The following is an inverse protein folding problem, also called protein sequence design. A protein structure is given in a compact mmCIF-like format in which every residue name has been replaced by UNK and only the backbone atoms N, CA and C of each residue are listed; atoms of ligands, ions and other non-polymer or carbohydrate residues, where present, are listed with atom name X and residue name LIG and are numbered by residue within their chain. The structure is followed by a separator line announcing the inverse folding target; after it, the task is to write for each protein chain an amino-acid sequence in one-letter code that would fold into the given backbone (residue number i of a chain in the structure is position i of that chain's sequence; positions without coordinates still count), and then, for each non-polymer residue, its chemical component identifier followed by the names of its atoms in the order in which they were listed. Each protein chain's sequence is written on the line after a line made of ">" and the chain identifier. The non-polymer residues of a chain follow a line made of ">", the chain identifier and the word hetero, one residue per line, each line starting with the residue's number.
data_IF_055421658764
#
_entry.id   IF_055421658764
#
_cell.length_a   1.000
_cell.length_b   1.000
_cell.length_c   1.000
_cell.angle_alpha   90.00
_cell.angle_beta   90.00
_cell.angle_gamma   90.00
#
_symmetry.space_group_name_H-M   'P 1'
#
loop_
_entity.id
_entity.type
_entity.pdbx_description
1 polymer ?
#
# COMPACT_ATOMS: atom_id res chain seq x y z
N UNK A 1 -33.72 34.49 84.65
CA UNK A 1 -33.54 33.89 83.45
C UNK A 1 -32.66 32.29 83.89
N UNK A 2 -33.34 31.00 83.71
CA UNK A 2 -32.71 30.02 83.75
C UNK A 2 -32.31 29.48 82.50
N UNK A 3 -30.82 29.56 82.88
CA UNK A 3 -30.12 28.37 82.05
C UNK A 3 -30.07 26.79 82.09
N UNK A 4 -30.69 26.39 80.78
CA UNK A 4 -30.71 24.80 80.84
C UNK A 4 -29.12 24.41 80.47
N UNK A 5 -28.74 24.08 81.39
CA UNK A 5 -27.22 23.44 80.82
C UNK A 5 -27.47 21.70 80.57
N UNK A 6 -27.43 21.40 78.90
CA UNK A 6 -27.37 20.56 79.03
C UNK A 6 -26.17 19.66 78.38
N UNK A 7 -25.51 18.94 79.76
CA UNK A 7 -24.26 18.25 79.27
C UNK A 7 -24.12 16.13 78.48
N UNK A 8 -23.91 16.49 77.42
CA UNK A 8 -23.86 14.97 76.89
C UNK A 8 -22.33 14.72 77.32
N UNK A 9 -22.56 13.82 77.84
CA UNK A 9 -21.14 12.72 77.90
C UNK A 9 -20.92 11.51 77.12
N UNK A 10 -20.04 11.55 76.12
CA UNK A 10 -19.55 10.64 75.36
C UNK A 10 -17.94 10.22 75.44
N UNK A 11 -17.94 8.62 75.58
CA UNK A 11 -16.65 7.99 75.54
C UNK A 11 -16.51 7.95 74.58
N UNK A 12 -15.04 8.84 74.11
CA UNK A 12 -14.30 8.34 72.80
C UNK A 12 -12.67 8.00 72.86
N UNK A 13 -12.08 6.98 71.95
CA UNK A 13 -11.41 6.08 72.21
C UNK A 13 -10.07 7.41 71.25
N UNK A 14 -8.99 7.51 71.76
CA UNK A 14 -8.26 8.10 70.91
C UNK A 14 -7.07 7.26 70.19
N UNK A 15 -7.34 7.59 68.89
CA UNK A 15 -6.51 6.77 68.01
C UNK A 15 -5.74 7.65 67.31
N UNK A 16 -4.33 7.31 66.72
CA UNK A 16 -3.36 8.10 65.91
C UNK A 16 -4.27 8.05 64.28
N UNK A 17 -4.37 9.79 63.99
CA UNK A 17 -4.38 9.36 62.83
C UNK A 17 -3.82 8.56 61.79
N UNK A 18 -4.77 7.77 61.28
CA UNK A 18 -4.22 6.98 60.05
C UNK A 18 -2.97 6.76 59.74
N UNK A 19 -2.22 5.37 60.12
CA UNK A 19 -0.86 5.53 59.52
C UNK A 19 -0.42 4.88 58.37
N UNK A 20 0.39 5.61 58.01
CA UNK A 20 0.90 4.85 56.53
C UNK A 20 1.21 3.11 56.20
N UNK A 21 0.86 2.29 55.21
CA UNK A 21 0.97 1.09 54.93
C UNK A 21 2.51 0.79 54.31
N UNK A 22 2.68 0.05 54.86
CA UNK A 22 4.08 -0.47 54.52
C UNK A 22 3.77 -1.72 53.59
N UNK A 23 4.64 -1.86 52.27
CA UNK A 23 4.86 -3.29 51.15
C UNK A 23 5.67 -3.94 51.22
N UNK A 24 5.66 -5.13 51.44
CA UNK A 24 7.03 -5.90 51.04
C UNK A 24 6.55 -6.37 49.92
N UNK A 25 7.52 -7.45 48.89
CA UNK A 25 7.13 -8.52 48.00
C UNK A 25 6.43 -9.67 48.57
N UNK A 26 5.50 -10.26 48.22
CA UNK A 26 4.87 -11.01 48.84
C UNK A 26 5.79 -12.64 48.72
N UNK A 27 5.45 -13.60 49.51
CA UNK A 27 6.06 -15.08 49.20
C UNK A 27 7.77 -15.40 50.07
N UNK A 28 8.11 -14.00 50.08
CA UNK A 28 9.90 -14.33 50.61
C UNK A 28 9.70 -14.93 52.52
N UNK A 29 10.54 -15.67 52.33
CA UNK A 29 10.53 -15.54 54.26
C UNK A 29 11.37 -14.69 54.91
N UNK A 30 10.41 -14.61 55.85
CA UNK A 30 11.18 -13.51 56.97
C UNK A 30 11.95 -14.76 57.75
N UNK A 31 12.82 -13.72 57.54
CA UNK A 31 14.44 -14.65 58.77
C UNK A 31 14.08 -14.11 60.25
N UNK A 32 14.08 -12.56 60.24
CA UNK A 32 13.81 -12.29 61.72
C UNK A 32 12.88 -10.86 62.03
N UNK A 33 12.72 -10.70 62.78
CA UNK A 33 11.79 -9.39 62.49
C UNK A 33 12.75 -8.12 64.09
N UNK A 34 12.83 -7.18 63.85
CA UNK A 34 13.03 -6.34 64.30
C UNK A 34 13.10 -5.37 65.23
N UNK A 35 11.59 -4.95 64.90
CA UNK A 35 10.80 -4.08 65.86
C UNK A 35 9.43 -4.41 66.24
N UNK A 36 8.60 -4.56 67.16
CA UNK A 36 7.69 -4.57 68.00
C UNK A 36 6.14 -3.28 67.44
N UNK A 37 5.13 -4.01 67.53
CA UNK A 37 3.67 -3.12 67.57
C UNK A 37 3.94 -1.85 68.89
N UNK A 38 3.99 -0.85 69.13
CA UNK A 38 4.07 0.74 69.69
C UNK A 38 5.47 0.79 70.15
N UNK A 39 6.58 0.85 68.95
CA UNK A 39 8.18 0.62 68.76
C UNK A 39 7.92 2.00 67.86
N UNK A 40 8.55 2.90 68.35
CA UNK A 40 9.15 4.34 67.61
C UNK A 40 10.26 3.65 66.86
N UNK A 41 10.04 3.89 65.54
CA UNK A 41 11.33 3.97 64.47
C UNK A 41 11.69 5.40 63.39
N UNK A 42 12.94 5.20 63.00
CA UNK A 42 13.44 6.47 61.84
C UNK A 42 13.56 5.83 60.84
N UNK A 43 12.98 6.48 59.93
CA UNK A 43 13.49 6.18 58.34
C UNK A 43 14.83 5.97 58.23
N UNK A 44 14.53 4.39 57.44
CA UNK A 44 16.07 3.29 57.42
C UNK A 44 16.73 2.63 58.27
N UNK A 45 15.57 2.90 59.51
CA UNK A 45 15.93 1.52 60.60
C UNK A 45 15.18 0.39 60.14
N UNK A 46 15.86 -0.88 60.49
CA UNK A 46 15.88 -2.14 60.26
C UNK A 46 14.32 -2.46 60.90
N UNK A 47 13.35 -3.04 59.62
CA UNK A 47 12.19 -3.62 60.50
C UNK A 47 12.03 -5.13 60.75
N UNK A 48 12.89 -5.78 59.45
CA UNK A 48 12.64 -7.10 59.42
C UNK A 48 14.37 -7.67 58.18
N UNK A 49 14.20 -9.05 58.33
CA UNK A 49 15.29 -9.50 57.71
C UNK A 49 14.26 -10.44 56.82
N UNK A 50 14.40 -10.54 55.33
CA UNK A 50 13.81 -12.04 54.45
C UNK A 50 15.18 -12.73 53.82
N UNK A 51 14.61 -14.19 53.34
CA UNK A 51 15.50 -14.73 52.70
C UNK A 51 16.29 -14.16 51.39
N UNK A 52 17.33 -14.10 51.49
CA UNK A 52 18.35 -13.09 51.00
C UNK A 52 18.15 -14.15 48.79
N UNK A 53 18.39 -15.46 49.33
CA UNK A 53 17.86 -16.39 48.36
C UNK A 53 16.54 -16.05 47.57
N UNK A 54 15.75 -16.08 48.35
CA UNK A 54 14.04 -15.56 47.86
C UNK A 54 14.22 -14.41 47.51
N UNK A 55 15.15 -13.58 47.42
CA UNK A 55 14.78 -11.86 47.09
C UNK A 55 15.33 -12.53 45.66
N UNK A 56 16.95 -12.81 45.49
CA UNK A 56 17.33 -13.28 44.42
C UNK A 56 16.79 -13.91 43.39
N UNK A 57 16.18 -14.81 44.23
CA UNK A 57 14.98 -16.20 42.99
C UNK A 57 14.06 -15.57 42.41
N UNK A 58 13.20 -14.75 42.86
CA UNK A 58 12.17 -13.72 42.88
C UNK A 58 12.46 -12.40 41.70
N UNK A 59 13.59 -12.01 41.93
CA UNK A 59 14.27 -11.09 41.08
C UNK A 59 14.42 -11.70 40.05
N UNK A 60 15.34 -12.98 39.74
CA UNK A 60 16.00 -13.20 38.44
C UNK A 60 14.17 -13.62 37.46
N UNK A 61 13.16 -13.94 38.90
CA UNK A 61 12.06 -14.69 37.60
C UNK A 61 11.37 -13.34 37.11
N UNK A 62 11.17 -12.63 38.03
CA UNK A 62 10.54 -11.18 37.60
C UNK A 62 10.93 -10.66 36.43
N UNK A 63 12.25 -10.26 36.55
CA UNK A 63 13.58 -10.03 35.20
C UNK A 63 12.77 -10.62 34.20
N UNK A 64 12.94 -11.93 34.21
CA UNK A 64 12.70 -12.89 32.86
C UNK A 64 11.25 -13.16 32.22
N UNK A 65 10.37 -12.74 33.33
CA UNK A 65 9.08 -12.63 32.51
C UNK A 65 8.84 -10.92 32.16
N UNK A 66 9.50 -10.39 32.93
CA UNK A 66 9.01 -8.81 32.22
C UNK A 66 9.70 -8.59 30.77
N UNK A 67 11.71 -9.22 30.74
CA UNK A 67 11.59 -9.37 29.47
C UNK A 67 11.23 -9.89 27.94
N UNK A 68 10.11 -10.94 28.67
CA UNK A 68 9.37 -11.58 27.74
C UNK A 68 7.93 -10.39 27.58
N UNK A 69 7.84 -10.04 28.47
CA UNK A 69 6.33 -9.17 28.67
C UNK A 69 6.65 -7.43 27.56
N UNK A 70 8.02 -7.43 27.71
CA UNK A 70 8.36 -6.08 26.99
C UNK A 70 9.34 -6.42 25.30
N UNK A 71 9.40 -8.23 25.23
CA UNK A 71 9.50 -8.42 23.90
C UNK A 71 7.97 -8.44 23.10
N UNK A 72 7.13 -9.13 23.58
CA UNK A 72 5.94 -9.16 23.35
C UNK A 72 5.60 -7.88 22.93
N UNK A 73 5.63 -6.51 23.78
CA UNK A 73 5.27 -5.27 23.40
C UNK A 73 5.66 -4.75 22.50
N UNK A 74 7.29 -4.93 21.91
CA UNK A 74 7.47 -4.53 20.85
C UNK A 74 7.63 -5.15 19.80
N UNK A 75 7.02 -6.95 19.56
CA UNK A 75 5.72 -6.81 18.44
C UNK A 75 4.67 -6.68 18.62
N UNK A 76 3.74 -6.04 19.39
CA UNK A 76 2.55 -5.22 19.07
C UNK A 76 2.77 -3.85 18.53
N UNK A 77 3.26 -3.18 19.26
CA UNK A 77 3.88 -2.09 18.45
C UNK A 77 4.69 -2.00 16.98
N UNK A 78 5.14 -3.17 17.02
CA UNK A 78 5.12 -3.19 14.93
C UNK A 78 4.46 -2.31 13.96
N UNK A 79 4.87 -1.92 13.13
CA UNK A 79 3.56 -1.15 11.99
C UNK A 79 3.13 -2.39 11.11
N UNK A 80 1.88 -2.52 11.30
CA UNK A 80 1.04 -3.93 10.33
C UNK A 80 0.87 -2.40 9.16
N UNK A 81 1.02 -3.07 7.88
CA UNK A 81 1.02 -2.53 7.12
C UNK A 81 0.17 -3.46 5.52
N UNK A 82 -0.70 -2.70 4.74
CA UNK A 82 -0.91 -3.75 4.00
C UNK A 82 0.05 -3.47 3.06
N UNK A 83 0.01 -4.73 1.38
CA UNK A 83 0.87 -5.27 0.83
C UNK A 83 0.35 -4.82 -0.17
N UNK A 84 0.64 -3.67 -1.13
CA UNK A 84 0.54 -2.98 -2.10
C UNK A 84 0.66 -3.48 -3.58
N UNK A 85 1.59 -4.54 -3.75
CA UNK A 85 2.41 -5.01 -4.66
C UNK A 85 1.64 -5.57 -5.60
N UNK A 86 0.57 -6.36 -5.66
CA UNK A 86 -0.40 -6.74 -6.32
C UNK A 86 -1.03 -5.36 -7.39
N UNK A 87 -1.27 -4.00 -6.32
CA UNK A 87 -1.90 -3.58 -6.85
C UNK A 87 -0.90 -2.67 -7.70
N UNK A 88 0.48 -2.40 -7.48
CA UNK A 88 1.24 -1.83 -8.25
C UNK A 88 1.44 -2.24 -9.57
N UNK A 89 1.75 -3.80 -9.75
CA UNK A 89 1.67 -4.97 -10.77
C UNK A 89 0.68 -4.30 -11.79
N UNK A 90 -0.62 -4.66 -11.47
CA UNK A 90 -1.94 -4.44 -11.91
C UNK A 90 -1.77 -2.96 -12.54
N UNK A 91 -1.36 -1.87 -11.87
CA UNK A 91 -1.08 -0.49 -12.45
C UNK A 91 -0.32 -0.69 -13.59
N UNK A 92 0.92 -1.68 -13.62
CA UNK A 92 2.04 -0.77 -14.58
C UNK A 92 1.66 -2.23 -15.84
N UNK A 93 0.72 -2.94 -15.42
CA UNK A 93 0.11 -4.02 -16.83
C UNK A 93 -0.65 -3.04 -17.59
N UNK A 94 -1.60 -2.40 -16.63
CA UNK A 94 -2.59 -1.85 -17.10
C UNK A 94 -1.84 -0.17 -18.24
N UNK A 95 -0.75 0.10 -17.87
CA UNK A 95 -0.06 1.07 -18.36
C UNK A 95 0.57 0.68 -19.73
N UNK A 96 0.98 -0.20 -19.42
CA UNK A 96 1.89 -1.13 -20.87
C UNK A 96 0.45 -1.95 -21.59
N UNK A 97 -0.69 -1.92 -21.24
CA UNK A 97 -1.77 -2.24 -22.49
C UNK A 97 -2.00 -1.07 -23.18
N UNK A 98 -2.45 -0.07 -22.38
CA UNK A 98 -2.27 1.81 -23.17
C UNK A 98 -1.29 1.64 -23.76
N UNK A 99 -0.16 1.50 -23.83
CA UNK A 99 0.94 1.93 -24.43
C UNK A 99 0.83 0.82 -25.33
N UNK A 100 0.74 -0.44 -25.53
CA UNK A 100 0.95 -0.99 -26.55
C UNK A 100 -0.45 -1.16 -27.98
N UNK A 101 -1.10 -0.81 -27.16
CA UNK A 101 -2.17 -0.05 -28.12
C UNK A 101 -2.15 1.56 -28.71
N UNK A 102 -1.49 1.87 -28.20
CA UNK A 102 -0.65 3.55 -29.20
C UNK A 102 0.00 3.20 -29.36
N UNK A 103 1.45 2.31 -29.72
CA UNK A 103 1.94 1.84 -30.47
C UNK A 103 1.68 1.50 -31.38
N UNK A 104 0.67 -0.05 -31.26
CA UNK A 104 -0.44 -0.76 -32.34
C UNK A 104 -1.01 0.41 -33.26
N UNK A 105 -1.13 1.05 -32.97
CA UNK A 105 -2.36 2.23 -33.61
C UNK A 105 -1.66 3.10 -34.55
N UNK A 106 -0.08 3.37 -34.34
CA UNK A 106 0.52 4.23 -35.12
C UNK A 106 0.99 3.32 -36.16
N UNK A 107 1.72 2.23 -35.48
CA UNK A 107 1.78 1.52 -36.80
C UNK A 107 0.92 1.01 -37.61
N UNK A 108 0.04 0.99 -37.43
CA UNK A 108 -1.56 0.17 -38.40
C UNK A 108 -1.59 1.82 -39.35
N UNK A 109 -1.79 3.00 -38.90
CA UNK A 109 -1.68 4.42 -39.44
C UNK A 109 -1.18 4.60 -40.47
N UNK A 110 0.57 4.16 -40.19
CA UNK A 110 1.68 4.28 -41.28
C UNK A 110 1.61 3.30 -42.15
N UNK A 111 1.37 2.04 -42.20
CA UNK A 111 0.91 0.91 -42.88
C UNK A 111 -0.21 1.54 -43.75
N UNK A 112 -1.48 2.03 -43.85
CA UNK A 112 -2.53 2.68 -43.62
C UNK A 112 -2.16 3.34 -45.03
N UNK A 113 -1.02 4.82 -44.30
CA UNK A 113 -1.02 6.04 -45.17
C UNK A 113 -0.04 5.43 -46.43
N UNK A 114 0.83 4.34 -46.09
CA UNK A 114 1.57 3.92 -47.32
C UNK A 114 0.74 4.21 -48.18
N UNK A 115 0.22 2.66 -47.96
CA UNK A 115 -0.97 1.56 -49.35
C UNK A 115 -1.57 2.47 -49.88
N UNK A 116 -2.62 3.71 -48.79
CA UNK A 116 -2.97 4.68 -49.78
C UNK A 116 -2.14 5.78 -50.59
N UNK A 117 -1.08 5.65 -50.20
CA UNK A 117 0.08 6.73 -50.78
C UNK A 117 0.21 6.05 -52.19
N UNK A 118 0.25 4.28 -52.00
CA UNK A 118 0.83 3.80 -53.34
C UNK A 118 -0.12 3.30 -54.49
N UNK A 119 -1.51 3.58 -53.96
CA UNK A 119 -2.99 3.72 -54.31
C UNK A 119 -3.19 4.56 -55.15
N UNK A 120 -2.59 5.80 -54.75
CA UNK A 120 -3.06 7.43 -55.33
C UNK A 120 -2.21 7.36 -56.14
N UNK A 121 -1.36 6.94 -56.35
CA UNK A 121 -0.07 6.98 -57.09
C UNK A 121 -0.94 6.06 -58.49
N UNK A 122 -1.05 4.73 -58.21
CA UNK A 122 -1.52 4.01 -59.50
C UNK A 122 -2.72 4.36 -60.37
N UNK A 123 -3.69 5.30 -59.13
CA UNK A 123 -4.96 5.55 -60.02
C UNK A 123 -4.03 6.86 -60.69
N UNK A 124 -3.24 7.75 -60.43
CA UNK A 124 -2.60 8.97 -61.12
C UNK A 124 -2.24 8.62 -62.91
N UNK A 125 -1.02 7.46 -62.69
CA UNK A 125 -0.57 6.55 -63.79
C UNK A 125 -1.41 6.41 -64.48
N UNK A 126 -2.87 5.46 -64.22
CA UNK A 126 -3.82 5.09 -64.77
C UNK A 126 -4.44 6.02 -65.89
N UNK A 127 -4.85 7.24 -64.74
CA UNK A 127 -5.69 8.68 -65.19
C UNK A 127 -4.61 9.10 -67.01
N UNK A 128 -3.44 9.35 -66.30
CA UNK A 128 -2.18 9.68 -67.16
C UNK A 128 -2.53 8.72 -68.87
N UNK A 129 -2.50 7.56 -68.60
CA UNK A 129 -2.75 6.46 -69.71
C UNK A 129 -3.77 6.58 -70.12
N UNK A 130 -4.93 6.72 -69.65
CA UNK A 130 -6.27 6.79 -70.43
C UNK A 130 -6.67 8.13 -71.06
N UNK A 131 -6.12 9.11 -70.39
CA UNK A 131 -5.11 10.46 -71.09
C UNK A 131 -4.39 10.55 -72.42
N UNK A 132 -3.64 9.52 -72.61
CA UNK A 132 -3.01 9.15 -73.99
C UNK A 132 -3.70 7.90 -74.49
N UNK A 133 -4.65 7.29 -74.42
CA UNK A 133 -5.24 6.65 -75.09
C UNK A 133 -6.78 7.78 -75.64
N UNK A 134 -6.87 8.45 -75.40
CA UNK A 134 -7.88 9.38 -76.05
C UNK A 134 -7.05 9.89 -76.79
N UNK A 135 -6.15 11.07 -76.48
CA UNK A 135 -4.91 11.53 -77.76
C UNK A 135 -4.48 10.49 -79.00
N UNK A 136 -4.28 9.45 -78.48
CA UNK A 136 -3.84 8.85 -79.62
C UNK A 136 -5.01 8.41 -80.80
N UNK A 137 -6.31 7.63 -79.87
CA UNK A 137 -7.86 7.65 -80.59
C UNK A 137 -7.66 9.13 -81.82
N UNK A 138 -8.04 10.00 -81.09
CA UNK A 138 -7.81 11.46 -81.79
C UNK A 138 -7.17 11.90 -82.90
N UNK A 139 -5.83 11.40 -82.39
CA UNK A 139 -4.46 11.73 -83.86
C UNK A 139 -4.64 10.43 -84.82
N UNK A 140 -5.19 9.17 -84.32
CA UNK A 140 -5.36 8.38 -85.61
C UNK A 140 -7.11 8.47 -86.39
N UNK A 141 -7.73 9.12 -85.47
CA UNK A 141 -8.92 9.47 -86.50
C UNK A 141 -8.46 10.56 -87.30
N UNK A 142 -7.29 12.08 -87.03
CA UNK A 142 -7.60 12.69 -87.80
C UNK A 142 -6.84 12.21 -89.14
N UNK A 143 -5.42 11.57 -88.96
CA UNK A 143 -4.79 10.88 -89.83
C UNK A 143 -5.45 10.18 -90.69
N UNK A 144 -6.66 9.01 -90.39
CA UNK A 144 -6.91 8.96 -91.08
C UNK A 144 -8.07 9.37 -92.33
N UNK A 145 -8.98 10.69 -91.42
CA UNK A 145 -9.72 11.41 -92.16
C UNK A 145 -8.41 12.12 -93.25
N UNK A 146 -7.07 12.65 -92.61
CA UNK A 146 -6.52 13.11 -93.78
C UNK A 146 -6.24 12.01 -94.89
N UNK A 147 -5.71 10.94 -94.51
CA UNK A 147 -5.58 10.11 -95.63
C UNK A 147 -6.83 9.88 -96.97
N UNK A 148 -8.02 9.82 -96.41
CA UNK A 148 -9.16 9.47 -96.76
C UNK A 148 -9.29 10.80 -97.87
N UNK A 149 -9.43 11.94 -97.35
CA UNK A 149 -9.16 13.10 -98.18
C UNK A 149 -8.47 13.52 -99.59
N UNK A 150 -7.04 13.19 -99.56
CA UNK A 150 -6.21 12.61 -100.24
C UNK A 150 -6.18 11.34 -101.07
N UNK A 151 -6.83 10.58 -100.73
CA UNK A 151 -7.13 9.34 -102.06
C UNK A 151 -8.10 9.84 -102.76
N UNK A 152 -9.65 10.79 -102.35
CA UNK A 152 -10.79 11.43 -103.17
C UNK A 152 -9.99 12.73 -104.24
N UNK A 153 -8.51 13.17 -103.73
CA UNK A 153 -8.58 14.28 -104.93
C UNK A 153 -8.00 13.42 -106.05
N UNK A 154 -8.24 14.54 -106.99
CA UNK A 154 -7.18 13.27 -108.85
C UNK A 154 -6.00 13.68 -108.72
N UNK A 155 -5.37 14.26 -107.84
CA UNK A 155 -3.99 14.17 -108.16
C UNK A 155 -3.53 13.54 -106.61
N UNK A 156 -3.23 12.39 -106.74
CA UNK A 156 -2.58 11.61 -106.15
C UNK A 156 -1.29 11.80 -105.72
N UNK A 157 -0.74 12.31 -105.01
CA UNK A 157 0.62 12.46 -104.61
C UNK A 157 0.83 11.31 -103.10
N UNK A 158 1.34 10.05 -103.94
CA UNK A 158 1.90 8.97 -103.47
C UNK A 158 2.70 8.92 -102.61
N UNK A 159 3.76 9.94 -102.45
CA UNK A 159 4.53 9.99 -101.37
C UNK A 159 4.01 10.70 -99.87
N UNK A 160 3.17 11.46 -100.18
CA UNK A 160 2.14 12.16 -98.87
C UNK A 160 1.49 11.17 -98.02
N UNK A 161 0.63 10.07 -99.21
CA UNK A 161 -0.10 9.08 -98.61
C UNK A 161 0.63 8.08 -97.96
N UNK A 162 1.96 7.65 -98.63
CA UNK A 162 2.69 6.47 -97.99
C UNK A 162 3.20 7.64 -96.32
N UNK A 163 3.35 8.58 -96.49
CA UNK A 163 4.24 9.02 -95.56
C UNK A 163 2.86 8.88 -94.14
N UNK A 164 1.52 9.31 -94.82
CA UNK A 164 0.85 9.11 -93.58
C UNK A 164 0.33 7.58 -92.83
N UNK A 165 0.20 6.67 -93.71
CA UNK A 165 0.27 5.50 -93.69
C UNK A 165 1.86 5.17 -92.70
N UNK A 166 2.75 5.47 -92.97
CA UNK A 166 3.86 4.96 -91.97
C UNK A 166 3.63 5.81 -90.38
N UNK A 167 3.20 7.11 -90.63
CA UNK A 167 3.22 7.42 -88.94
C UNK A 167 1.76 6.89 -88.65
N UNK A 168 0.42 6.63 -89.50
CA UNK A 168 -0.57 5.81 -88.80
C UNK A 168 -0.05 4.18 -88.22
N UNK A 169 0.89 3.77 -88.79
CA UNK A 169 1.14 2.01 -88.66
C UNK A 169 1.95 2.21 -87.05
N UNK A 170 2.72 3.36 -86.92
CA UNK A 170 3.55 4.21 -85.43
C UNK A 170 2.68 4.14 -84.60
N UNK A 171 1.30 4.97 -84.95
CA UNK A 171 0.60 5.94 -84.18
C UNK A 171 -0.42 4.44 -83.60
N UNK A 172 -0.54 3.58 -84.46
CA UNK A 172 -1.83 2.16 -83.99
C UNK A 172 -0.63 0.92 -83.22
N UNK A 173 1.08 1.28 -83.12
CA UNK A 173 1.88 0.72 -82.56
C UNK A 173 1.71 1.12 -81.30
N UNK A 174 1.97 2.48 -81.15
CA UNK A 174 2.01 3.12 -79.72
C UNK A 174 0.77 3.22 -79.06
N UNK A 175 -1.09 3.06 -79.86
CA UNK A 175 -2.15 2.41 -79.49
C UNK A 175 -1.99 1.51 -79.01
N UNK A 176 -1.57 0.58 -79.21
CA UNK A 176 -1.15 -0.96 -79.20
C UNK A 176 -0.59 -1.14 -77.56
N UNK A 177 0.79 -0.86 -77.80
CA UNK A 177 1.59 -0.64 -76.17
C UNK A 177 0.73 0.71 -75.23
N UNK A 178 0.13 1.89 -75.34
CA UNK A 178 -0.41 1.96 -74.62
C UNK A 178 -1.76 1.29 -73.76
N UNK A 179 -2.18 0.84 -74.74
CA UNK A 179 -3.25 0.07 -74.40
C UNK A 179 -2.60 -1.50 -73.49
N UNK A 180 -1.83 -1.99 -74.11
CA UNK A 180 -1.56 -3.03 -72.79
C UNK A 180 -1.04 -2.22 -71.57
N UNK A 181 0.31 -0.98 -71.10
CA UNK A 181 0.30 -0.89 -70.00
C UNK A 181 -0.66 -0.05 -69.34
N UNK A 182 -1.90 0.39 -69.72
CA UNK A 182 -3.24 0.20 -69.90
C UNK A 182 -4.20 -0.52 -68.36
N UNK A 183 -4.20 -1.75 -69.30
CA UNK A 183 -4.68 -3.39 -68.87
C UNK A 183 -3.69 -3.44 -67.73
N UNK A 184 -2.43 -3.31 -67.84
CA UNK A 184 -1.56 -3.69 -66.63
C UNK A 184 -1.68 -2.71 -65.37
N UNK A 185 -1.33 -1.44 -65.93
CA UNK A 185 -2.04 -0.05 -64.76
C UNK A 185 -3.04 -0.40 -63.90
N UNK A 186 -4.54 -0.84 -64.62
CA UNK A 186 -5.69 -1.28 -63.93
C UNK A 186 -5.70 -2.73 -63.15
N UNK A 187 -4.62 -3.53 -63.71
CA UNK A 187 -4.24 -4.68 -62.86
C UNK A 187 -4.06 -4.41 -61.38
N UNK A 188 -2.30 -3.59 -61.74
CA UNK A 188 -2.09 -3.17 -60.25
C UNK A 188 -2.75 -2.38 -59.21
N UNK A 189 -3.93 -1.49 -59.84
CA UNK A 189 -4.55 -0.85 -59.41
C UNK A 189 -5.50 -1.75 -58.45
N UNK A 190 -6.05 -2.55 -58.99
CA UNK A 190 -6.94 -3.54 -58.28
C UNK A 190 -5.83 -4.34 -56.90
N UNK A 191 -5.08 -4.65 -57.93
CA UNK A 191 -4.26 -5.37 -56.08
C UNK A 191 -3.71 -4.49 -55.33
N UNK A 192 -3.62 -3.04 -55.30
CA UNK A 192 -2.95 -2.13 -54.41
C UNK A 192 -4.35 -1.67 -53.45
N UNK A 193 -5.95 -1.88 -54.09
CA UNK A 193 -6.72 -1.57 -53.48
C UNK A 193 -7.59 -2.56 -52.76
N UNK A 194 -7.48 -3.57 -52.96
CA UNK A 194 -7.53 -4.87 -52.47
C UNK A 194 -6.62 -4.84 -51.05
N UNK A 195 -5.10 -4.99 -51.38
CA UNK A 195 -4.28 -4.55 -49.90
C UNK A 195 -4.57 -3.71 -49.08
N UNK A 196 -4.90 -2.26 -49.59
CA UNK A 196 -5.50 -1.08 -48.98
C UNK A 196 -6.43 -1.73 -47.86
N UNK A 197 -7.42 -2.62 -48.44
CA UNK A 197 -8.56 -2.67 -47.74
C UNK A 197 -8.12 -4.03 -46.49
N UNK A 198 -7.42 -4.66 -47.12
CA UNK A 198 -6.66 -5.41 -45.80
C UNK A 198 -6.22 -4.82 -45.07
N UNK A 199 -5.31 -4.12 -45.11
CA UNK A 199 -4.52 -3.54 -43.92
C UNK A 199 -5.15 -2.86 -43.44
N UNK A 200 -6.65 -2.03 -43.82
CA UNK A 200 -7.95 -1.46 -42.87
C UNK A 200 -8.15 -2.55 -42.32
N UNK A 201 -8.85 -3.90 -42.87
CA UNK A 201 -9.00 -4.70 -42.04
C UNK A 201 -8.40 -5.42 -40.56
N UNK A 202 -7.45 -5.57 -41.27
CA UNK A 202 -6.16 -6.03 -39.93
C UNK A 202 -5.99 -5.02 -38.89
N UNK A 203 -5.74 -3.61 -38.92
CA UNK A 203 -6.01 -2.74 -38.38
C UNK A 203 -7.06 -2.82 -37.26
N UNK A 204 -8.41 -3.01 -38.23
CA UNK A 204 -9.67 -2.43 -36.93
C UNK A 204 -9.40 -4.33 -35.99
N UNK A 205 -9.19 -5.13 -36.59
CA UNK A 205 -9.09 -6.49 -35.65
C UNK A 205 -7.59 -6.18 -34.60
N UNK A 206 -6.88 -5.19 -34.92
CA UNK A 206 -5.52 -5.35 -34.01
C UNK A 206 -6.05 -3.93 -32.81
N UNK A 207 -7.13 -3.15 -33.42
CA UNK A 207 -7.71 -2.02 -32.35
C UNK A 207 -8.39 -3.27 -31.64
N UNK A 208 -9.34 -4.20 -32.10
CA UNK A 208 -10.23 -4.58 -30.91
C UNK A 208 -9.49 -5.48 -30.06
N UNK A 209 -8.46 -6.12 -31.08
CA UNK A 209 -7.55 -6.93 -29.45
C UNK A 209 -6.58 -5.97 -28.87
N UNK A 210 -6.33 -4.68 -29.12
CA UNK A 210 -5.65 -3.87 -28.10
C UNK A 210 -6.91 -3.28 -27.18
N UNK A 211 -7.93 -3.40 -27.31
CA UNK A 211 -9.19 -2.53 -26.47
C UNK A 211 -9.60 -3.73 -25.83
N UNK A 212 -9.55 -4.58 -25.64
CA UNK A 212 -9.90 -6.13 -25.11
C UNK A 212 -8.44 -6.12 -24.07
N UNK A 213 -7.06 -6.29 -24.68
CA UNK A 213 -6.52 -6.19 -23.86
C UNK A 213 -6.48 -5.26 -22.85
N UNK A 214 -6.55 -4.00 -22.79
CA UNK A 214 -6.59 -2.60 -21.89
C UNK A 214 -8.05 -2.82 -21.20
N UNK A 215 -9.23 -3.64 -21.18
CA UNK A 215 -9.78 -3.81 -20.44
C UNK A 215 -9.97 -4.44 -19.40
N UNK A 216 -9.22 -5.99 -20.18
CA UNK A 216 -8.89 -6.98 -18.77
C UNK A 216 -7.86 -6.64 -17.95
N UNK A 217 -6.70 -5.76 -18.09
CA UNK A 217 -5.89 -5.21 -17.54
C UNK A 217 -6.87 -3.82 -16.77
N UNK A 218 -7.42 -3.21 -17.45
CA UNK A 218 -8.17 -2.24 -16.12
C UNK A 218 -9.14 -3.58 -15.42
N UNK A 219 -9.40 -4.35 -15.72
CA UNK A 219 -10.59 -5.03 -14.49
C UNK A 219 -9.52 -5.89 -13.32
N UNK A 220 -8.54 -6.13 -14.16
CA UNK A 220 -7.24 -6.73 -13.11
C UNK A 220 -6.49 -5.70 -12.02
N UNK A 221 -6.62 -4.36 -13.11
CA UNK A 221 -6.34 -3.19 -11.63
C UNK A 221 -7.39 -3.25 -10.56
N UNK A 222 -8.77 -3.30 -10.91
CA UNK A 222 -10.06 -2.39 -10.22
C UNK A 222 -10.19 -3.83 -9.21
N UNK A 223 -9.82 -5.22 -9.41
CA UNK A 223 -9.79 -6.35 -8.08
C UNK A 223 -8.32 -6.08 -7.54
N UNK A 224 -7.49 -5.76 -7.94
CA UNK A 224 -5.72 -5.88 -7.70
C UNK A 224 -6.42 -4.69 -6.34
N UNK A 225 -6.67 -3.61 -6.88
CA UNK A 225 -7.64 -2.59 -5.87
C UNK A 225 -8.08 -2.88 -4.78
N UNK A 226 -9.49 -3.30 -4.80
CA UNK A 226 -10.56 -3.75 -3.99
C UNK A 226 -9.42 -4.70 -2.52
N UNK A 227 -9.05 -5.51 -3.52
CA UNK A 227 -8.34 -6.65 -2.34
C UNK A 227 -7.60 -5.64 -1.73
N UNK A 228 -6.76 -4.68 -2.13
CA UNK A 228 -5.64 -3.78 -1.24
C UNK A 228 -6.83 -3.06 -0.69
N UNK A 229 -7.53 -2.80 -0.53
CA UNK A 229 -8.56 -1.88 0.31
C UNK A 229 -8.86 -2.51 1.58
N UNK A 230 -9.61 -4.05 1.31
CA UNK A 230 -9.65 -4.70 1.95
C UNK A 230 -8.42 -5.27 2.78
N UNK A 231 -7.29 -5.24 2.49
CA UNK A 231 -5.97 -5.68 3.03
C UNK A 231 -5.35 -4.10 3.95
N UNK A 232 -5.97 -3.13 3.62
CA UNK A 232 -5.84 -1.91 4.23
C UNK A 232 -6.89 -1.77 5.94
N UNK A 233 -7.80 -2.20 5.45
CA UNK A 233 -9.16 -2.05 6.51
C UNK A 233 -8.77 -3.14 7.56
N UNK A 234 -8.07 -4.70 7.17
CA UNK A 234 -7.44 -5.83 8.09
C UNK A 234 -6.57 -5.11 8.82
N UNK A 235 -5.63 -5.16 8.30
CA UNK A 235 -4.24 -4.19 8.57
C UNK A 235 -4.85 -2.93 9.67
N UNK A 236 -5.62 -2.02 9.66
CA UNK A 236 -5.67 -1.14 10.49
C UNK A 236 -6.98 -1.59 11.68
N UNK A 237 -7.83 -3.00 11.77
CA UNK A 237 -8.14 -3.61 12.27
C UNK A 237 -7.10 -4.29 13.67
N UNK A 238 -6.11 -5.20 12.86
CA UNK A 238 -4.94 -5.48 12.77
C UNK A 238 -4.45 -4.43 14.21
N UNK A 239 -3.79 -3.36 13.72
CA UNK A 239 -3.21 -2.09 14.38
C UNK A 239 -3.91 -2.01 15.64
N UNK A 240 -5.53 -1.43 15.15
CA UNK A 240 -5.92 -0.94 16.78
C UNK A 240 -5.98 -2.09 17.88
N UNK A 241 -6.28 -3.87 17.11
CA UNK A 241 -6.12 -4.37 18.20
C UNK A 241 -5.30 -5.16 18.89
N UNK A 242 -3.93 -4.47 18.25
CA UNK A 242 -2.59 -4.58 19.19
C UNK A 242 -2.06 -2.92 19.70
N UNK A 243 -2.71 -2.19 19.52
CA UNK A 243 -2.72 -1.12 20.43
C UNK A 243 -3.34 -0.93 21.41
N UNK A 244 -4.54 -1.76 21.71
CA UNK A 244 -5.43 -2.31 22.58
C UNK A 244 -4.61 -2.88 23.65
N UNK A 245 -4.01 -3.95 23.22
CA UNK A 245 -3.51 -5.44 23.40
C UNK A 245 -1.68 -4.52 24.61
N UNK A 246 -1.08 -4.13 23.42
CA UNK A 246 0.05 -2.62 24.16
C UNK A 246 -0.55 -2.08 25.11
N UNK A 247 -1.33 -1.49 25.36
CA UNK A 247 -1.83 -0.31 26.27
C UNK A 247 -1.86 -1.28 27.51
N UNK A 248 -2.48 -2.82 27.77
CA UNK A 248 -3.06 -3.00 28.70
C UNK A 248 -1.09 -3.92 29.17
N UNK A 249 -0.31 -4.27 28.07
CA UNK A 249 1.14 -4.91 28.61
C UNK A 249 1.88 -3.81 28.87
N UNK A 250 1.90 -2.62 28.31
CA UNK A 250 2.47 -1.58 29.01
C UNK A 250 1.94 -1.02 30.76
N UNK A 251 1.00 -1.27 31.19
CA UNK A 251 0.90 -1.08 32.49
C UNK A 251 0.97 -2.10 33.13
N UNK A 252 1.20 -3.24 32.82
CA UNK A 252 1.67 -4.59 33.45
C UNK A 252 3.27 -4.44 33.45
N UNK A 253 3.43 -3.99 32.55
CA UNK A 253 5.39 -3.88 32.49
C UNK A 253 5.72 -2.73 33.25
N UNK A 254 5.22 -1.17 33.70
CA UNK A 254 5.42 -0.45 34.48
C UNK A 254 4.99 -1.22 36.43
N UNK A 255 4.30 -1.79 36.53
CA UNK A 255 3.88 -2.39 37.35
C UNK A 255 5.18 -3.69 38.29
N UNK A 256 5.57 -4.15 36.93
CA UNK A 256 6.64 -5.41 36.62
C UNK A 256 8.05 -4.24 36.97
N UNK A 257 8.30 -3.65 36.10
CA UNK A 257 9.10 -2.68 36.42
C UNK A 257 9.70 -2.45 38.14
N UNK A 258 8.05 -1.50 38.50
CA UNK A 258 8.40 -0.96 39.77
C UNK A 258 8.52 -2.19 40.80
N UNK A 259 8.01 -3.63 40.97
CA UNK A 259 8.32 -4.93 41.81
C UNK A 259 9.24 -4.99 41.40
N UNK A 260 10.29 -4.95 40.68
CA UNK A 260 12.03 -5.40 39.86
C UNK A 260 12.68 -4.33 40.73
N UNK A 261 12.02 -2.87 41.07
CA UNK A 261 12.93 -1.71 41.22
C UNK A 261 13.21 -2.25 42.79
N UNK A 262 12.02 -3.07 43.49
CA UNK A 262 11.63 -2.58 45.21
C UNK A 262 12.48 -4.09 45.08
N UNK A 263 12.24 -5.17 44.47
CA UNK A 263 13.59 -6.09 44.64
C UNK A 263 14.86 -6.36 44.80
N UNK A 264 15.21 -4.97 43.56
CA UNK A 264 16.59 -4.59 43.58
C UNK A 264 17.31 -4.04 44.89
N UNK A 265 16.14 -3.23 45.64
CA UNK A 265 16.46 -2.14 46.30
C UNK A 265 17.15 -2.95 47.98
N UNK A 266 16.09 -4.54 47.83
CA UNK A 266 16.10 -5.30 48.89
C UNK A 266 17.33 -6.63 48.66
N UNK A 267 17.54 -6.53 47.37
CA UNK A 267 18.98 -7.51 47.35
C UNK A 267 20.13 -6.69 47.82
N UNK A 268 20.14 -5.19 47.72
CA UNK A 268 21.02 -4.64 47.40
C UNK A 268 21.46 -4.14 49.28
N UNK A 269 20.72 -4.31 49.98
CA UNK A 269 20.35 -4.26 51.28
C UNK A 269 20.43 -5.68 51.93
N UNK A 270 20.77 -6.87 51.28
CA UNK A 270 21.34 -8.10 51.29
C UNK A 270 19.73 -8.31 52.38
N UNK A 271 18.51 -8.34 51.95
CA UNK A 271 17.61 -8.70 52.52
C UNK A 271 16.35 -8.06 53.36
N UNK A 272 17.23 -7.16 53.74
CA UNK A 272 17.02 -6.07 55.01
C UNK A 272 16.06 -5.35 54.39
N UNK A 273 14.73 -5.35 54.92
CA UNK A 273 14.07 -3.73 54.92
C UNK A 273 13.83 -3.19 55.83
N UNK A 274 13.52 -2.00 55.60
CA UNK A 274 13.92 -1.26 56.47
C UNK A 274 12.70 0.14 56.56
N UNK A 275 12.70 0.94 57.51
CA UNK A 275 11.37 1.66 57.88
C UNK A 275 11.22 3.04 56.75
N UNK A 276 10.18 2.93 56.13
CA UNK A 276 10.00 3.80 54.56
C UNK A 276 10.05 5.37 55.13
N UNK A 277 9.73 5.43 56.67
CA UNK A 277 9.45 6.74 57.23
C UNK A 277 9.59 6.99 58.76
N UNK A 278 10.02 8.03 59.34
CA UNK A 278 10.10 8.20 60.97
C UNK A 278 8.53 7.53 61.30
N UNK A 279 8.60 7.64 62.69
CA UNK A 279 6.82 6.98 63.33
C UNK A 279 6.57 5.81 64.05
N UNK A 280 5.70 5.62 64.61
CA UNK A 280 5.65 4.82 65.56
C UNK A 280 4.54 3.57 64.83
N UNK A 281 5.33 1.98 65.38
CA UNK A 281 4.71 0.78 64.44
C UNK A 281 3.62 0.55 64.77
N UNK A 282 2.33 0.64 64.53
CA UNK A 282 1.13 0.33 64.91
C UNK A 282 0.58 -1.07 64.72
N UNK A 283 1.32 -1.12 63.47
CA UNK A 283 0.67 -2.54 62.79
C UNK A 283 1.91 -3.31 62.60
N UNK A 284 1.94 -4.82 62.90
CA UNK A 284 2.75 -5.82 62.25
C UNK A 284 2.57 -6.54 61.82
N UNK A 285 2.60 -7.55 60.71
CA UNK A 285 1.59 -8.49 59.82
C UNK A 285 2.98 -9.29 59.64
N UNK A 286 4.11 -8.97 60.09
CA UNK A 286 5.66 -9.79 59.68
C UNK A 286 6.00 -10.84 60.60
N UNK A 287 5.89 -11.92 60.47
CA UNK A 287 6.12 -12.79 61.65
C UNK A 287 7.51 -14.08 61.42
N UNK A 288 8.35 -14.41 61.95
CA UNK A 288 9.72 -14.60 61.61
C UNK A 288 9.36 -16.42 61.57
N UNK A 289 9.14 -17.00 60.35
CA UNK A 289 9.52 -18.59 59.81
C UNK A 289 8.22 -18.59 59.00
N UNK A 290 7.85 -17.06 58.71
CA UNK A 290 6.89 -17.42 57.49
C UNK A 290 6.92 -16.61 56.57
N UNK A 291 6.27 -16.79 55.58
CA UNK A 291 6.30 -15.65 54.27
C UNK A 291 5.43 -14.25 54.02
N UNK A 292 6.32 -13.72 53.91
CA UNK A 292 5.38 -12.27 53.86
C UNK A 292 4.30 -11.76 52.97
N UNK A 293 3.59 -11.41 53.64
CA UNK A 293 2.46 -10.59 52.77
C UNK A 293 2.63 -9.33 52.43
N UNK A 294 1.22 -9.35 50.93
CA UNK A 294 1.76 -7.88 50.26
C UNK A 294 1.77 -6.55 51.42
N UNK A 295 0.65 -6.86 52.61
CA UNK A 295 1.23 -5.66 53.70
C UNK A 295 1.94 -6.05 54.82
N UNK A 296 2.91 -5.30 55.25
CA UNK A 296 3.98 -5.87 55.92
C UNK A 296 3.42 -5.24 57.49
N UNK A 297 2.84 -4.22 57.27
CA UNK A 297 2.27 -3.42 58.52
C UNK A 297 2.01 -1.85 58.17
N UNK A 298 1.95 -1.13 59.13
CA UNK A 298 1.53 0.50 59.47
C UNK A 298 2.64 1.16 60.07
N UNK A 299 3.14 2.35 59.69
CA UNK A 299 3.36 3.26 60.97
C UNK A 299 2.65 4.91 61.18
N UNK A 300 2.49 5.37 62.01
CA UNK A 300 1.97 6.74 62.16
C UNK A 300 2.69 7.40 61.60
N UNK A 301 1.86 8.10 61.40
CA UNK A 301 2.75 10.16 61.57
C UNK A 301 2.89 10.66 62.73
N UNK A 302 3.99 11.01 63.22
CA UNK A 302 3.83 11.82 64.72
C UNK A 302 3.53 12.82 64.23
N UNK A 303 3.84 13.88 62.61
CA UNK A 303 2.89 14.95 62.21
C UNK A 303 1.05 15.16 62.19
N UNK A 304 0.72 14.26 61.88
CA UNK A 304 -0.86 14.31 61.32
C UNK A 304 -1.51 13.85 63.03
N UNK A 305 -0.38 13.90 63.75
CA UNK A 305 -1.75 13.89 65.34
C UNK A 305 -2.50 12.85 65.81
N UNK A 306 -3.32 12.94 66.62
CA UNK A 306 -4.88 12.15 66.83
C UNK A 306 -5.75 12.55 66.50
N UNK A 307 -6.78 11.24 66.35
CA UNK A 307 -7.94 11.29 65.69
C UNK A 307 -9.27 11.32 66.97
N UNK A 308 -10.32 11.59 67.74
CA UNK A 308 -10.22 10.77 68.90
C UNK A 308 -11.79 10.51 67.87
N UNK A 309 -12.25 9.24 67.86
CA UNK A 309 -13.59 8.33 67.56
C UNK A 309 -14.50 8.38 68.62
N UNK A 310 -15.39 9.07 68.48
CA UNK A 310 -16.59 9.04 69.88
C UNK A 310 -17.70 7.87 68.97
N UNK A 311 -18.18 7.15 69.98
CA UNK A 311 -19.37 6.13 69.97
C UNK A 311 -20.53 7.17 70.38
N UNK A 312 -21.60 7.39 69.29
CA UNK A 312 -22.44 7.89 69.72
C UNK A 312 -23.84 6.90 70.25
#
# INVERSE_FOLDING_TARGET
>A
PNTITQSLTATGTIQWAAGSLFYLPEGLLVEAVFVSEGEAVQEGDKIAALRREDVEQKLRSLQAELAQKQTEYARLTKPVAADSYDLEKAQQALQAAYQAAENSAAAWAEKEANAGSERDALQRELNERQEKAAQYAREIAEKQAQRELLQQEESLDEEIISRIEAELTQLTAEETQNREALAEAEARLNEADAALESVQSQREEAARTAAQAAEQAEQARNDARHAYEKSVEAASETAAANAASATVLAEQIREMESSVETLKKLDEQEGVFCAPQTGTVESLQLMQGQTSGQVGGSISDPERGYQIRFAL
#
